data_IF_939097333117
#
_entry.id   IF_939097333117
#
_cell.length_a   1.000
_cell.length_b   1.000
_cell.length_c   1.000
_cell.angle_alpha   90.00
_cell.angle_beta   90.00
_cell.angle_gamma   90.00
#
_symmetry.space_group_name_H-M   'P 1'
#
loop_
_entity.id
_entity.type
_entity.pdbx_description
1 polymer ?
#
# COMPACT_ATOMS: atom_id res chain seq x y z
N UNK A 1 -32.69 3.20 -3.82
CA UNK A 1 -32.76 4.22 -5.05
C UNK A 1 -31.82 2.91 -6.01
N UNK A 2 -32.00 2.57 -7.43
CA UNK A 2 -31.92 2.06 -8.38
C UNK A 2 -30.65 2.03 -8.98
N UNK A 3 -29.85 1.44 -8.79
CA UNK A 3 -27.92 1.51 -9.41
C UNK A 3 -28.58 1.71 -11.14
N UNK A 4 -29.51 1.45 -11.53
CA UNK A 4 -29.77 1.44 -13.21
C UNK A 4 -30.23 2.72 -13.42
N UNK A 5 -30.15 3.95 -12.49
CA UNK A 5 -30.16 5.10 -12.79
C UNK A 5 -28.74 6.14 -12.60
N UNK A 6 -27.72 5.20 -12.60
CA UNK A 6 -26.68 5.86 -12.23
C UNK A 6 -26.16 5.59 -14.14
N UNK A 7 -25.80 6.45 -14.69
CA UNK A 7 -24.89 6.98 -15.77
C UNK A 7 -23.52 6.55 -15.74
N UNK A 8 -23.13 5.33 -15.12
CA UNK A 8 -21.94 4.68 -15.10
C UNK A 8 -21.34 4.06 -16.19
N UNK A 9 -19.91 4.16 -16.77
CA UNK A 9 -19.62 2.90 -17.32
C UNK A 9 -20.16 1.76 -16.64
N UNK A 10 -20.44 0.58 -17.37
CA UNK A 10 -21.03 -0.70 -17.45
C UNK A 10 -20.18 -1.52 -16.49
N UNK A 11 -18.69 -1.66 -16.65
CA UNK A 11 -17.54 -2.34 -16.15
C UNK A 11 -17.43 -1.52 -14.44
N UNK A 12 -17.34 -0.09 -14.31
CA UNK A 12 -17.67 0.29 -13.45
C UNK A 12 -18.27 -0.01 -12.18
N UNK A 13 -20.02 -0.10 -13.14
CA UNK A 13 -20.68 -0.37 -12.31
C UNK A 13 -20.94 -1.79 -11.47
N UNK A 14 -20.68 -3.18 -12.58
CA UNK A 14 -20.47 -4.31 -12.14
C UNK A 14 -19.29 -4.18 -11.15
N UNK A 15 -18.14 -3.43 -11.02
CA UNK A 15 -17.22 -4.01 -10.08
C UNK A 15 -17.57 -3.22 -8.82
N UNK A 16 -18.11 -2.32 -9.06
CA UNK A 16 -18.82 -1.64 -8.06
C UNK A 16 -19.52 -2.05 -7.15
N UNK A 17 -20.27 -3.09 -7.59
CA UNK A 17 -21.96 -3.60 -7.17
C UNK A 17 -21.13 -5.16 -6.57
N UNK A 18 -19.84 -5.76 -7.57
CA UNK A 18 -19.30 -6.95 -7.26
C UNK A 18 -18.29 -6.71 -5.59
N UNK A 19 -18.15 -5.46 -5.48
CA UNK A 19 -16.90 -5.00 -4.06
C UNK A 19 -18.33 -4.97 -3.13
N UNK A 20 -19.65 -4.12 -3.48
CA UNK A 20 -20.38 -3.96 -2.12
C UNK A 20 -21.05 -5.15 -1.80
N UNK A 21 -20.92 -6.07 -2.37
CA UNK A 21 -21.75 -7.46 -2.22
C UNK A 21 -20.71 -8.31 -0.90
N UNK A 22 -19.25 -8.12 -1.64
CA UNK A 22 -18.00 -8.85 -0.57
C UNK A 22 -18.53 -7.90 0.75
N UNK A 23 -18.20 -6.92 0.80
CA UNK A 23 -18.71 -6.45 2.02
C UNK A 23 -19.59 -6.84 2.54
N UNK A 24 -20.83 -6.87 2.18
CA UNK A 24 -21.83 -7.34 2.94
C UNK A 24 -21.21 -9.36 3.31
N UNK A 25 -21.02 -9.65 2.84
CA UNK A 25 -20.15 -11.24 2.86
C UNK A 25 -19.44 -11.11 3.95
N UNK A 26 -19.08 -10.57 5.05
CA UNK A 26 -17.45 -10.39 6.03
C UNK A 26 -17.16 -11.59 6.05
N UNK A 27 -17.42 -12.49 6.11
CA UNK A 27 -17.28 -14.28 6.52
C UNK A 27 -16.13 -15.27 5.71
N UNK A 28 -15.99 -15.41 4.68
CA UNK A 28 -15.61 -16.23 3.45
C UNK A 28 -14.59 -15.28 2.13
N UNK A 29 -14.79 -14.08 2.05
CA UNK A 29 -13.94 -13.60 1.05
C UNK A 29 -12.52 -13.45 1.70
N UNK A 30 -11.58 -13.80 0.09
CA UNK A 30 -10.21 -13.23 0.44
C UNK A 30 -9.13 -12.48 0.53
N UNK A 31 -8.78 -12.06 1.66
CA UNK A 31 -7.59 -10.99 1.60
C UNK A 31 -6.10 -10.84 1.19
N UNK A 32 -6.03 -10.17 0.25
CA UNK A 32 -5.15 -9.98 -0.30
C UNK A 32 -3.28 -9.74 1.03
N UNK A 33 -3.78 -9.06 2.09
CA UNK A 33 -2.88 -8.52 2.64
C UNK A 33 -2.58 -9.97 3.24
N UNK A 34 -0.55 -9.61 3.52
CA UNK A 34 -0.34 -10.98 3.63
C UNK A 34 -0.68 -11.05 5.50
N UNK A 35 -1.00 -9.79 6.11
CA UNK A 35 -1.07 -9.48 7.66
C UNK A 35 -2.76 -8.90 7.44
N UNK A 36 -3.19 -9.62 8.82
CA UNK A 36 -4.74 -9.25 9.11
C UNK A 36 -4.39 -7.62 9.52
N UNK A 37 -5.62 -6.95 8.98
CA UNK A 37 -5.93 -6.04 9.38
C UNK A 37 -5.08 -4.44 8.81
N UNK A 38 -4.50 -4.78 7.73
CA UNK A 38 -3.88 -3.26 7.35
C UNK A 38 -3.80 -3.24 6.04
N UNK A 39 -3.57 -1.97 5.69
CA UNK A 39 -4.23 -1.35 4.23
C UNK A 39 -3.12 -0.64 3.39
N UNK A 40 -1.78 -0.54 4.27
CA UNK A 40 -0.80 0.24 3.67
C UNK A 40 0.69 -0.71 3.45
N UNK A 41 0.83 -0.87 2.45
CA UNK A 41 1.83 -1.44 1.79
C UNK A 41 3.32 -1.87 2.48
N UNK A 42 4.38 -2.48 2.10
CA UNK A 42 5.88 -2.74 2.05
C UNK A 42 6.07 -2.27 3.24
N UNK A 43 6.15 -1.27 3.61
CA UNK A 43 6.85 -0.10 5.08
C UNK A 43 6.13 -1.08 6.21
N UNK A 44 5.52 -1.81 6.34
CA UNK A 44 4.58 -2.56 7.52
C UNK A 44 5.40 -3.97 7.71
N UNK A 45 5.74 -4.68 6.71
CA UNK A 45 6.09 -6.19 6.56
C UNK A 45 8.19 -6.04 7.08
N UNK A 46 8.28 -4.64 6.68
CA UNK A 46 10.15 -4.75 7.26
C UNK A 46 9.90 -4.89 8.78
N UNK A 47 9.13 -3.31 9.31
CA UNK A 47 9.50 -2.94 10.93
C UNK A 47 8.64 -4.28 11.64
N UNK A 48 7.19 -4.73 11.16
CA UNK A 48 6.74 -5.74 12.06
C UNK A 48 7.82 -7.29 11.84
N UNK A 49 8.38 -7.45 10.51
CA UNK A 49 9.55 -8.54 10.25
C UNK A 49 10.51 -8.49 11.13
N UNK A 50 11.30 -7.10 11.70
CA UNK A 50 12.17 -6.90 12.54
C UNK A 50 11.94 -7.01 14.09
N UNK A 51 10.58 -6.04 14.62
CA UNK A 51 10.15 -6.38 15.94
C UNK A 51 10.30 -7.84 16.22
N UNK A 52 9.45 -8.67 15.35
CA UNK A 52 9.31 -9.99 15.53
C UNK A 52 10.94 -11.14 15.78
N UNK A 53 11.89 -10.57 14.64
CA UNK A 53 13.06 -11.48 15.03
C UNK A 53 13.66 -10.72 16.30
N UNK A 54 13.35 -9.57 16.62
CA UNK A 54 14.11 -8.88 17.73
C UNK A 54 13.54 -9.11 18.94
N UNK A 55 12.20 -9.69 18.96
CA UNK A 55 11.09 -10.34 19.86
C UNK A 55 10.68 -9.31 21.12
N UNK A 56 10.67 -7.74 20.26
CA UNK A 56 10.48 -6.79 21.05
C UNK A 56 8.81 -6.35 20.79
N UNK A 57 7.81 -5.43 21.34
CA UNK A 57 6.68 -4.80 20.85
C UNK A 57 7.32 -4.15 19.65
N UNK A 58 6.07 -4.05 18.69
CA UNK A 58 5.96 -2.36 18.22
C UNK A 58 5.38 -1.29 18.50
N UNK A 59 5.04 0.08 18.45
CA UNK A 59 4.80 1.10 18.92
C UNK A 59 4.78 1.95 17.66
N UNK A 60 3.27 1.65 16.98
CA UNK A 60 3.46 2.75 15.81
C UNK A 60 2.43 3.24 15.91
N UNK A 61 3.22 4.70 15.30
CA UNK A 61 2.56 6.36 15.30
C UNK A 61 1.97 6.76 14.49
N UNK A 62 1.24 7.09 14.02
CA UNK A 62 0.93 7.92 12.94
C UNK A 62 0.26 9.50 13.55
N UNK A 63 0.55 10.73 12.88
CA UNK A 63 0.25 12.29 13.08
C UNK A 63 -1.34 12.35 13.87
N UNK A 64 -1.74 11.78 13.36
CA UNK A 64 -3.10 11.78 14.19
C UNK A 64 -3.20 11.15 15.42
N UNK A 65 -2.10 10.17 16.44
CA UNK A 65 -2.22 9.86 17.43
C UNK A 65 -0.91 10.68 18.43
N UNK A 66 -0.36 12.31 17.50
CA UNK A 66 0.19 13.18 18.30
C UNK A 66 -0.27 14.35 18.72
N UNK A 67 -1.23 14.32 17.42
CA UNK A 67 -1.97 15.61 17.08
C UNK A 67 -1.31 16.78 16.16
N UNK A 68 -2.23 18.03 16.64
CA UNK A 68 -1.58 19.25 15.74
C UNK A 68 -1.05 20.38 16.53
N UNK A 69 -1.23 20.07 17.46
CA UNK A 69 -1.30 21.58 18.70
C UNK A 69 -0.36 21.28 19.50
N UNK A 70 0.90 22.31 19.09
CA UNK A 70 2.13 22.45 19.69
C UNK A 70 2.78 21.87 20.81
N UNK A 71 1.91 22.41 21.89
CA UNK A 71 2.41 22.43 23.25
C UNK A 71 1.58 20.67 23.65
N UNK A 72 0.84 19.98 22.83
CA UNK A 72 0.35 19.17 23.42
C UNK A 72 1.05 17.70 22.46
N UNK A 73 1.59 18.14 21.07
CA UNK A 73 2.51 17.53 20.85
C UNK A 73 3.77 17.09 20.96
N UNK A 74 4.35 18.13 21.63
CA UNK A 74 5.76 17.96 22.39
C UNK A 74 5.74 16.91 23.66
N UNK A 75 4.67 16.88 24.58
CA UNK A 75 4.08 15.78 25.21
C UNK A 75 3.76 14.60 25.26
N UNK A 76 2.95 14.72 24.10
CA UNK A 76 2.65 13.41 23.35
C UNK A 76 3.74 12.38 23.01
N UNK A 77 4.38 13.26 22.23
CA UNK A 77 5.86 12.24 21.75
C UNK A 77 6.87 12.02 22.61
N UNK A 78 6.97 12.84 24.03
CA UNK A 78 8.01 12.48 24.59
C UNK A 78 7.29 11.82 25.93
N UNK A 79 5.99 11.29 25.70
CA UNK A 79 5.60 9.92 26.51
C UNK A 79 5.68 8.92 25.82
N UNK A 80 5.38 9.02 24.26
CA UNK A 80 5.91 7.78 23.50
C UNK A 80 7.10 7.13 23.20
N UNK A 81 8.30 8.03 23.25
CA UNK A 81 9.51 7.97 23.15
C UNK A 81 9.89 7.18 25.00
N UNK A 82 9.17 7.82 25.74
CA UNK A 82 9.65 6.91 26.89
C UNK A 82 8.81 6.23 27.21
N UNK A 83 7.99 5.41 26.81
CA UNK A 83 7.34 4.48 26.85
C UNK A 83 7.64 3.83 25.71
N UNK A 84 8.60 3.75 24.65
CA UNK A 84 9.16 2.96 23.93
C UNK A 84 10.54 2.50 24.71
N UNK A 85 11.02 3.21 24.80
CA UNK A 85 12.51 2.94 25.98
C UNK A 85 12.34 2.09 27.30
N UNK A 86 11.00 2.74 27.90
CA UNK A 86 10.67 1.52 28.88
C UNK A 86 9.90 0.04 28.59
N UNK A 87 9.67 0.21 27.33
CA UNK A 87 9.46 -1.18 27.08
C UNK A 87 10.57 -2.02 25.97
N UNK A 88 11.71 -1.74 26.05
CA UNK A 88 12.68 -1.76 24.77
C UNK A 88 11.56 -1.88 23.01
N UNK A 89 11.03 -1.50 22.81
CA UNK A 89 10.15 -1.31 22.03
C UNK A 89 10.13 -0.95 20.94
N UNK A 90 10.28 -1.68 19.53
CA UNK A 90 10.23 -1.10 18.31
C UNK A 90 9.56 0.07 18.13
N UNK A 91 9.66 1.63 18.34
CA UNK A 91 8.80 2.72 17.86
C UNK A 91 8.83 3.15 16.03
N UNK A 92 7.79 3.20 15.97
CA UNK A 92 7.65 3.44 14.47
C UNK A 92 6.68 4.94 14.14
N UNK A 93 7.32 5.45 13.76
CA UNK A 93 6.55 6.50 12.96
C UNK A 93 5.90 7.05 11.98
N UNK A 94 5.12 6.73 11.68
CA UNK A 94 4.19 6.65 10.12
C UNK A 94 4.20 8.19 9.56
N UNK A 95 4.49 8.91 8.13
CA UNK A 95 4.58 9.39 7.62
C UNK A 95 4.78 10.67 8.22
N UNK A 96 5.71 10.54 9.13
CA UNK A 96 6.98 11.73 9.43
C UNK A 96 7.25 13.13 8.30
N UNK A 97 6.41 13.03 7.68
CA UNK A 97 6.66 14.23 6.44
C UNK A 97 6.90 15.31 7.25
N UNK A 98 6.00 15.32 8.76
CA UNK A 98 5.29 17.26 8.81
C UNK A 98 6.86 17.78 9.88
N UNK A 99 7.38 16.42 10.82
CA UNK A 99 8.08 16.65 11.69
C UNK A 99 10.23 16.23 10.51
N UNK A 100 10.01 16.02 9.76
CA UNK A 100 10.72 15.84 8.94
C UNK A 100 11.09 16.67 7.94
N UNK A 101 10.11 17.79 7.60
CA UNK A 101 10.09 18.65 6.67
C UNK A 101 11.35 19.91 7.36
N UNK A 102 11.70 21.15 6.54
CA UNK A 102 12.88 21.80 6.59
C UNK A 102 11.77 22.83 7.14
N UNK A 103 12.63 24.06 8.06
CA UNK A 103 12.10 25.15 9.04
C UNK A 103 12.15 25.78 7.84
N UNK A 104 10.39 26.35 7.96
CA UNK A 104 10.01 27.43 7.31
C UNK A 104 10.00 28.84 8.18
N UNK A 105 10.82 30.04 7.90
CA UNK A 105 10.72 31.25 8.31
C UNK A 105 9.12 32.09 8.87
N UNK A 106 8.66 31.07 8.34
CA UNK A 106 6.69 32.00 8.95
C UNK A 106 6.16 30.75 9.74
N UNK A 107 6.71 29.81 10.14
CA UNK A 107 5.87 28.76 10.82
C UNK A 107 6.54 28.30 12.18
N UNK A 108 6.46 29.26 13.46
CA UNK A 108 7.44 29.25 14.62
C UNK A 108 6.67 28.06 15.20
N UNK A 109 5.99 27.68 15.47
CA UNK A 109 4.72 26.86 16.03
C UNK A 109 5.74 25.23 14.99
N UNK A 110 5.48 25.31 13.70
CA UNK A 110 5.98 23.92 13.65
C UNK A 110 7.53 23.93 13.31
N UNK A 111 8.17 24.91 13.52
CA UNK A 111 9.70 24.66 13.48
C UNK A 111 9.52 24.22 15.70
N UNK A 112 9.01 24.89 16.24
CA UNK A 112 9.43 24.53 17.62
C UNK A 112 8.77 22.61 17.21
N UNK A 113 8.16 22.87 16.80
CA UNK A 113 7.72 20.80 17.14
C UNK A 113 8.64 20.05 16.26
N UNK A 114 9.23 20.40 15.22
CA UNK A 114 10.73 19.88 14.61
C UNK A 114 12.02 19.73 15.20
N UNK A 115 11.82 21.02 16.09
CA UNK A 115 12.63 21.16 16.83
C UNK A 115 13.49 20.32 18.42
N UNK A 116 11.97 20.34 18.63
CA UNK A 116 11.76 19.22 19.50
C UNK A 116 11.93 17.48 19.27
N UNK A 117 11.09 17.56 18.21
CA UNK A 117 11.07 15.99 17.75
C UNK A 117 12.77 15.75 17.06
N UNK A 118 13.39 16.34 16.69
CA UNK A 118 15.30 16.29 16.44
C UNK A 118 16.18 15.91 17.94
N UNK A 119 15.67 17.02 18.91
CA UNK A 119 15.72 16.89 20.09
C UNK A 119 16.09 16.11 20.77
N UNK A 120 14.68 15.23 21.00
CA UNK A 120 14.32 13.39 21.38
C UNK A 120 15.59 12.55 20.47
N UNK A 121 14.74 12.86 19.52
CA UNK A 121 16.00 10.85 18.44
C UNK A 121 17.19 11.40 19.07
N UNK A 122 17.80 12.20 19.89
CA UNK A 122 19.61 12.34 19.96
C UNK A 122 19.81 11.87 20.81
N UNK A 123 18.78 11.95 22.08
CA UNK A 123 18.81 11.16 22.85
C UNK A 123 18.29 9.66 23.41
N UNK A 124 16.92 9.44 22.06
CA UNK A 124 16.37 8.14 22.09
C UNK A 124 17.34 6.94 22.02
N UNK A 125 17.20 6.47 23.13
CA UNK A 125 18.23 4.87 23.43
C UNK A 125 16.52 3.98 22.89
N UNK A 126 16.35 3.69 21.39
CA UNK A 126 15.95 2.82 21.38
C UNK A 126 15.74 2.55 19.87
N UNK A 127 15.20 1.52 19.36
CA UNK A 127 14.81 1.58 17.38
C UNK A 127 13.83 2.26 17.41
N UNK A 128 14.52 3.09 16.23
CA UNK A 128 13.56 4.44 15.67
C UNK A 128 13.39 3.94 14.14
N UNK A 129 11.94 3.43 14.04
CA UNK A 129 11.42 3.67 12.48
C UNK A 129 10.84 4.96 12.00
N UNK A 130 11.22 5.41 10.96
CA UNK A 130 10.50 6.48 10.39
C UNK A 130 10.21 6.32 8.95
N UNK A 131 9.08 6.62 8.25
CA UNK A 131 8.82 6.66 7.47
C UNK A 131 7.91 8.32 6.48
N UNK A 132 8.50 7.98 5.31
CA UNK A 132 8.11 9.78 4.47
C UNK A 132 8.34 9.54 3.56
N UNK A 133 7.21 10.66 2.56
CA UNK A 133 7.12 10.28 1.07
C UNK A 133 8.02 11.55 0.58
N UNK A 134 8.65 12.23 1.32
CA UNK A 134 9.09 13.64 0.84
C UNK A 134 10.61 13.93 1.08
N UNK A 135 11.43 13.32 0.99
CA UNK A 135 12.90 12.84 1.06
C UNK A 135 13.78 13.88 0.80
N UNK A 136 12.91 14.89 -0.13
CA UNK A 136 13.73 15.95 -0.19
C UNK A 136 13.15 17.41 -0.27
N UNK A 137 12.26 16.98 0.74
CA UNK A 137 11.95 18.44 1.77
C UNK A 137 12.83 18.44 3.02
N UNK A 138 13.65 16.98 3.56
CA UNK A 138 13.97 16.77 5.02
C UNK A 138 15.21 17.96 5.42
N UNK A 139 15.16 17.97 6.64
CA UNK A 139 16.11 18.94 6.90
C UNK A 139 17.04 18.28 7.55
N UNK A 140 18.52 19.00 6.72
CA UNK A 140 19.87 18.32 6.99
C UNK A 140 20.09 17.87 7.96
N UNK A 141 19.86 18.49 8.97
CA UNK A 141 20.04 18.81 10.66
C UNK A 141 19.26 17.04 11.34
N UNK A 142 18.48 16.65 10.22
CA UNK A 142 17.76 15.25 10.27
C UNK A 142 19.02 14.37 9.89
N UNK A 143 19.03 14.67 8.56
CA UNK A 143 20.14 13.52 7.70
C UNK A 143 21.11 12.97 8.45
N UNK A 144 21.81 14.43 9.43
CA UNK A 144 23.09 13.84 10.46
C UNK A 144 22.72 12.84 11.73
N UNK A 145 21.35 12.81 12.10
CA UNK A 145 21.23 11.94 13.05
C UNK A 145 20.78 10.72 13.31
N UNK A 146 20.47 10.53 11.05
CA UNK A 146 20.24 9.39 10.74
C UNK A 146 21.10 8.15 10.17
N UNK A 147 21.11 6.70 11.25
CA UNK A 147 21.79 5.86 11.18
C UNK A 147 21.79 5.10 9.82
N UNK A 148 20.74 5.36 8.86
CA UNK A 148 20.29 4.32 7.60
C UNK A 148 19.09 4.48 7.53
N UNK A 149 19.55 5.12 5.75
CA UNK A 149 17.92 5.23 5.19
C UNK A 149 18.33 4.29 4.01
N UNK A 150 16.89 3.89 4.04
CA UNK A 150 16.67 2.71 2.95
C UNK A 150 15.59 3.46 1.65
N UNK A 151 16.33 3.73 0.82
CA UNK A 151 15.53 4.46 -0.69
C UNK A 151 14.50 3.00 -1.27
N UNK A 152 13.30 3.47 -1.52
CA UNK A 152 12.63 2.48 -2.24
C UNK A 152 12.72 3.03 -3.80
N UNK A 153 13.20 2.09 -4.58
CA UNK A 153 13.12 2.51 -6.08
C UNK A 153 11.83 1.94 -6.52
N UNK A 154 11.40 2.31 -8.02
CA UNK A 154 10.30 2.10 -8.66
C UNK A 154 10.67 0.73 -8.87
N UNK A 155 9.49 -0.33 -8.56
CA UNK A 155 9.41 -1.67 -8.56
C UNK A 155 9.61 -1.61 -10.22
N UNK A 156 10.75 -2.78 -10.68
CA UNK A 156 11.11 -3.62 -11.88
C UNK A 156 10.73 -3.99 -12.59
N UNK A 157 9.83 -4.44 -13.96
CA UNK A 157 9.18 -5.58 -14.54
C UNK A 157 9.30 -6.59 -13.63
N UNK A 158 10.87 -6.66 -13.44
CA UNK A 158 10.68 -8.24 -12.84
C UNK A 158 10.34 -8.22 -11.57
N UNK A 159 10.59 -7.61 -10.41
CA UNK A 159 10.55 -7.10 -9.28
C UNK A 159 9.07 -7.24 -9.14
N UNK A 160 8.00 -6.78 -9.82
CA UNK A 160 6.59 -6.91 -10.08
C UNK A 160 6.39 -8.59 -10.43
N UNK A 161 6.85 -8.96 -11.53
CA UNK A 161 6.22 -10.16 -11.41
C UNK A 161 6.46 -10.86 -10.48
N UNK A 162 7.57 -10.89 -9.69
CA UNK A 162 7.75 -11.85 -8.41
C UNK A 162 6.73 -11.28 -7.03
N UNK A 163 6.54 -9.58 -7.19
CA UNK A 163 5.48 -9.77 -6.52
C UNK A 163 3.89 -10.74 -6.79
N UNK A 164 3.66 -10.55 -7.99
CA UNK A 164 2.12 -11.37 -8.66
C UNK A 164 2.58 -12.87 -8.18
N UNK A 165 3.64 -13.40 -8.70
CA UNK A 165 3.61 -14.89 -8.00
C UNK A 165 4.05 -14.75 -6.66
N UNK A 166 4.06 -14.18 -5.55
CA UNK A 166 4.12 -13.74 -4.24
C UNK A 166 2.69 -14.43 -3.86
N UNK A 167 1.98 -13.28 -4.75
CA UNK A 167 0.31 -13.25 -4.54
C UNK A 167 -0.05 -14.64 -5.04
N UNK A 168 -0.15 -15.10 -6.26
CA UNK A 168 -0.64 -16.26 -6.58
C UNK A 168 -0.26 -17.37 -5.66
N UNK A 169 0.80 -17.95 -5.34
CA UNK A 169 1.07 -18.79 -4.33
C UNK A 169 0.28 -18.43 -2.88
N UNK A 170 0.54 -17.54 -2.36
CA UNK A 170 -0.78 -16.88 -1.12
C UNK A 170 -2.16 -17.24 -1.69
N UNK A 171 -2.59 -17.25 -2.39
CA UNK A 171 -3.81 -17.32 -2.78
C UNK A 171 -4.15 -19.21 -2.96
N UNK A 172 -3.56 -19.76 -3.75
CA UNK A 172 -3.43 -21.25 -3.79
C UNK A 172 -2.98 -21.77 -2.67
N UNK A 173 -2.23 -21.02 -1.59
CA UNK A 173 -2.55 -21.78 -0.08
C UNK A 173 -3.69 -21.90 0.75
N UNK A 174 -4.21 -20.07 0.64
CA UNK A 174 -5.43 -19.94 1.32
C UNK A 174 -6.61 -20.39 0.69
N UNK A 175 -6.38 -20.73 -0.41
CA UNK A 175 -8.22 -20.96 -1.05
C UNK A 175 -7.36 -21.93 -1.88
N UNK A 176 -6.92 -23.19 -1.66
CA UNK A 176 -7.11 -24.30 -2.46
C UNK A 176 -8.03 -25.01 -2.84
N UNK A 177 -8.27 -25.43 -3.73
CA UNK A 177 -9.88 -25.50 -4.15
C UNK A 177 -10.78 -24.98 -3.98
N UNK A 178 -11.17 -24.01 -3.61
CA UNK A 178 -11.96 -22.71 -4.19
C UNK A 178 -12.00 -21.52 -5.06
N UNK A 179 -10.34 -21.01 -5.04
CA UNK A 179 -10.21 -19.74 -6.09
C UNK A 179 -9.30 -20.69 -6.90
N UNK A 180 -9.16 -20.76 -8.35
CA UNK A 180 -7.99 -20.89 -8.61
C UNK A 180 -7.45 -19.41 -9.83
N UNK A 181 -6.72 -19.17 -10.42
CA UNK A 181 -6.23 -17.97 -11.15
C UNK A 181 -5.75 -19.16 -12.77
N UNK A 182 -6.49 -18.73 -14.03
CA UNK A 182 -6.24 -19.48 -15.02
C UNK A 182 -5.08 -19.69 -15.23
N UNK A 183 -4.40 -20.42 -16.02
CA UNK A 183 -3.56 -20.74 -16.90
C UNK A 183 -3.25 -19.41 -17.75
N UNK A 184 -4.19 -19.27 -18.39
CA UNK A 184 -4.15 -18.10 -19.64
C UNK A 184 -4.09 -16.64 -18.64
N UNK A 185 -4.31 -16.62 -17.46
CA UNK A 185 -4.83 -15.11 -16.87
C UNK A 185 -3.22 -15.11 -16.39
N UNK A 186 -2.69 -15.95 -15.74
CA UNK A 186 -1.13 -16.28 -14.91
C UNK A 186 -0.41 -15.88 -16.07
N UNK A 187 -0.28 -16.36 -17.11
CA UNK A 187 0.54 -16.45 -18.22
C UNK A 187 0.28 -14.27 -19.02
N UNK A 188 -0.79 -14.18 -19.11
CA UNK A 188 -0.99 -12.67 -19.06
C UNK A 188 -0.56 -11.67 -17.96
N UNK A 189 -0.84 -12.06 -16.92
CA UNK A 189 -0.32 -11.17 -15.51
C UNK A 189 1.45 -11.21 -15.73
N UNK A 190 2.09 -12.02 -16.04
CA UNK A 190 3.42 -12.48 -15.96
C UNK A 190 4.20 -12.17 -17.17
N UNK A 191 3.65 -12.52 -17.89
CA UNK A 191 4.69 -12.49 -19.57
C UNK A 191 3.84 -11.23 -20.53
N UNK A 192 2.67 -10.37 -20.31
CA UNK A 192 2.00 -10.01 -21.27
C UNK A 192 2.74 -8.25 -20.60
N UNK A 193 3.50 -7.88 -22.14
CA UNK A 193 4.12 -6.47 -22.96
C UNK A 193 3.09 -5.34 -22.35
N UNK A 194 1.50 -5.75 -22.04
CA UNK A 194 0.56 -5.00 -21.64
C UNK A 194 0.66 -4.59 -20.37
N UNK A 195 1.18 -5.62 -19.61
CA UNK A 195 1.00 -5.61 -17.72
C UNK A 195 2.54 -4.97 -17.94
N UNK A 196 3.53 -5.04 -18.24
CA UNK A 196 4.78 -4.72 -17.93
C UNK A 196 5.12 -3.59 -18.36
N UNK A 197 3.78 -2.70 -19.49
CA UNK A 197 4.33 -1.09 -19.49
C UNK A 197 3.13 -0.40 -18.30
N UNK A 198 2.27 -0.79 -18.08
CA UNK A 198 1.60 -0.37 -16.88
C UNK A 198 2.58 -0.67 -15.32
N UNK A 199 3.11 1.30 -15.15
CA UNK A 199 4.15 1.23 -13.98
C UNK A 199 3.21 0.94 -12.28
N UNK A 200 2.69 -0.48 -12.55
CA UNK A 200 1.99 -0.58 -11.22
C UNK A 200 3.01 -0.58 -9.52
N UNK A 201 2.59 0.24 -9.03
CA UNK A 201 3.25 -0.10 -7.40
C UNK A 201 2.75 -1.32 -6.90
N UNK A 202 3.24 -1.84 -5.49
CA UNK A 202 2.53 -3.00 -4.89
C UNK A 202 1.44 -2.88 -4.58
N UNK A 203 0.69 -1.48 -3.76
CA UNK A 203 -0.85 -1.49 -3.55
C UNK A 203 -1.32 -1.81 -4.51
N UNK A 204 -1.13 -1.39 -5.69
CA UNK A 204 -2.13 -1.06 -6.82
C UNK A 204 -2.37 -2.60 -7.44
N UNK A 205 -1.27 -3.43 -7.04
CA UNK A 205 -1.10 -4.98 -8.00
C UNK A 205 -2.01 -5.43 -7.04
N UNK A 206 -1.79 -5.43 -5.60
CA UNK A 206 -2.80 -5.90 -4.43
C UNK A 206 -4.23 -5.39 -4.95
N UNK A 207 -4.68 -4.41 -5.05
CA UNK A 207 -5.73 -3.74 -5.27
C UNK A 207 -6.11 -4.63 -6.73
N UNK A 208 -5.93 -4.73 -7.61
CA UNK A 208 -6.04 -5.47 -9.13
C UNK A 208 -5.91 -6.94 -8.91
N UNK A 209 -5.34 -7.31 -8.33
CA UNK A 209 -5.59 -8.70 -7.44
C UNK A 209 -6.52 -9.30 -6.87
N UNK A 210 -7.13 -8.56 -5.81
CA UNK A 210 -8.03 -8.17 -5.04
C UNK A 210 -9.34 -8.24 -5.55
N UNK A 211 -9.40 -7.05 -6.94
CA UNK A 211 -10.59 -6.48 -7.76
C UNK A 211 -10.90 -7.72 -8.59
N UNK A 212 -9.92 -8.50 -9.47
CA UNK A 212 -10.09 -9.20 -10.06
C UNK A 212 -10.96 -10.57 -9.96
N UNK A 213 -10.53 -11.00 -8.30
CA UNK A 213 -11.00 -12.18 -7.66
C UNK A 213 -12.24 -11.73 -7.38
N UNK A 214 -12.82 -10.76 -6.84
CA UNK A 214 -13.93 -10.23 -6.42
C UNK A 214 -14.96 -10.11 -7.83
N UNK A 215 -14.56 -9.90 -8.57
CA UNK A 215 -15.32 -9.95 -10.39
C UNK A 215 -15.36 -11.27 -10.50
N UNK A 216 -14.37 -11.94 -10.73
CA UNK A 216 -14.89 -13.74 -10.70
C UNK A 216 -15.66 -14.00 -9.53
N UNK A 217 -15.75 -14.20 -8.56
CA UNK A 217 -16.80 -13.88 -7.63
C UNK A 217 -18.46 -13.98 -7.53
N UNK A 218 -18.09 -12.80 -8.09
CA UNK A 218 -19.89 -12.02 -8.14
C UNK A 218 -20.18 -12.74 -9.78
N UNK A 219 -19.32 -13.00 -10.88
CA UNK A 219 -19.76 -13.58 -11.71
C UNK A 219 -19.96 -14.73 -12.01
N UNK A 220 -19.52 -15.69 -10.75
CA UNK A 220 -20.12 -16.68 -10.29
C UNK A 220 -21.13 -16.93 -10.22
N UNK A 221 -21.39 -16.19 -9.10
CA UNK A 221 -22.65 -15.95 -8.56
C UNK A 221 -23.91 -15.52 -9.32
N UNK A 222 -23.24 -14.73 -10.23
CA UNK A 222 -24.72 -14.33 -11.39
C UNK A 222 -25.08 -15.57 -12.33
N UNK A 223 -24.14 -16.35 -12.55
CA UNK A 223 -24.22 -17.39 -13.83
C UNK A 223 -24.97 -18.37 -12.87
N UNK A 224 -24.83 -18.35 -11.72
CA UNK A 224 -25.73 -19.35 -10.94
C UNK A 224 -27.45 -19.09 -10.51
N UNK A 225 -27.34 -17.94 -10.48
CA UNK A 225 -28.61 -17.15 -10.10
C UNK A 225 -29.85 -17.10 -11.51
N UNK A 226 -29.16 -17.51 -12.54
CA UNK A 226 -29.90 -17.42 -13.48
C UNK A 226 -30.68 -18.50 -14.51
N UNK A 227 -29.99 -19.57 -13.41
CA UNK A 227 -30.51 -21.43 -13.58
C UNK A 227 -31.41 -21.64 -12.47
N UNK A 228 -32.02 -20.84 -11.88
CA UNK A 228 -33.27 -21.46 -11.48
C UNK A 228 -34.49 -20.57 -10.82
N UNK A 229 -35.37 -20.26 -10.86
CA UNK A 229 -36.93 -19.86 -10.29
C UNK A 229 -37.41 -21.17 -9.64
N UNK A 230 -36.93 -21.53 -8.44
CA UNK A 230 -36.74 -22.91 -7.87
C UNK A 230 -36.72 -23.82 -7.61
N UNK A 231 -35.13 -23.69 -6.67
CA UNK A 231 -34.50 -25.06 -6.20
C UNK A 231 -33.53 -24.07 -4.61
N UNK A 232 -33.38 -24.80 -4.19
CA UNK A 232 -33.00 -24.81 -2.66
C UNK A 232 -31.56 -24.18 -3.04
N UNK A 233 -30.56 -23.40 -2.05
CA UNK A 233 -29.11 -23.30 -2.67
C UNK A 233 -28.40 -24.46 -2.27
N UNK A 234 -28.19 -24.90 -3.56
CA UNK A 234 -26.94 -26.11 -3.32
C UNK A 234 -25.40 -25.49 -3.44
N UNK A 235 -25.14 -25.41 -2.34
CA UNK A 235 -23.36 -25.07 -2.04
C UNK A 235 -22.82 -26.01 -2.78
N UNK A 236 -22.89 -26.32 -4.08
CA UNK A 236 -21.74 -27.03 -4.77
C UNK A 236 -20.87 -25.50 -4.69
N UNK A 237 -19.42 -26.65 -4.12
CA UNK A 237 -18.47 -25.80 -3.95
C UNK A 237 -17.71 -25.35 -5.34
N UNK A 238 -18.16 -25.12 -6.63
CA UNK A 238 -17.45 -24.59 -7.61
C UNK A 238 -16.56 -23.79 -7.30
N UNK A 239 -15.26 -24.25 -8.21
CA UNK A 239 -14.74 -23.90 -7.91
C UNK A 239 -14.37 -22.09 -8.89
N UNK A 240 -14.02 -21.18 -8.35
CA UNK A 240 -13.88 -19.70 -8.82
C UNK A 240 -12.59 -19.74 -9.38
N UNK A 241 -12.67 -19.52 -11.21
CA UNK A 241 -11.83 -19.08 -11.93
C UNK A 241 -11.54 -17.78 -12.12
N UNK A 242 -10.27 -17.31 -11.90
CA UNK A 242 -10.27 -16.21 -12.20
C UNK A 242 -9.46 -16.13 -13.76
N UNK A 243 -10.25 -15.71 -14.77
CA UNK A 243 -9.44 -15.42 -15.95
C UNK A 243 -8.86 -14.19 -16.09
N UNK A 244 -8.30 -14.16 -17.53
CA UNK A 244 -7.53 -12.83 -18.37
C UNK A 244 -8.22 -11.82 -18.08
N UNK A 245 -9.59 -12.22 -18.64
CA UNK A 245 -10.31 -11.25 -19.23
C UNK A 245 -10.88 -10.15 -17.96
N UNK A 246 -10.79 -10.71 -16.57
CA UNK A 246 -10.92 -10.09 -15.60
C UNK A 246 -9.36 -9.50 -15.24
N UNK A 247 -8.65 -9.88 -15.35
CA UNK A 247 -7.35 -8.67 -15.10
C UNK A 247 -7.47 -7.51 -15.78
N UNK A 248 -7.58 -8.10 -17.43
CA UNK A 248 -7.59 -7.30 -18.41
C UNK A 248 -8.70 -6.41 -18.23
N UNK A 249 -9.68 -6.12 -17.81
CA UNK A 249 -10.83 -5.65 -17.57
C UNK A 249 -10.36 -4.68 -16.06
N UNK A 250 -9.93 -4.99 -14.84
CA UNK A 250 -9.26 -4.30 -13.91
C UNK A 250 -8.32 -3.27 -13.97
N UNK A 251 -6.90 -3.97 -15.06
CA UNK A 251 -5.81 -3.03 -15.07
C UNK A 251 -6.24 -2.01 -16.33
N UNK A 252 -7.33 -2.09 -17.23
CA UNK A 252 -7.41 -0.68 -17.80
C UNK A 252 -8.22 0.00 -17.39
N UNK A 253 -9.12 -0.58 -16.09
CA UNK A 253 -9.44 0.82 -15.73
C UNK A 253 -8.42 1.38 -14.45
N UNK A 254 -7.05 0.96 -14.17
CA UNK A 254 -6.33 1.81 -13.56
C UNK A 254 -5.87 2.64 -14.45
N UNK A 255 -5.62 2.22 -15.61
CA UNK A 255 -5.04 3.02 -16.47
C UNK A 255 -5.69 4.35 -16.91
N UNK A 256 -7.11 4.22 -17.68
CA UNK A 256 -7.53 4.93 -17.92
C UNK A 256 -7.66 5.88 -16.22
N UNK A 257 -7.68 5.66 -15.17
CA UNK A 257 -7.85 6.42 -14.01
C UNK A 257 -6.31 7.00 -14.08
N UNK A 258 -5.28 6.62 -14.08
CA UNK A 258 -3.90 7.08 -14.02
C UNK A 258 -3.95 8.13 -15.62
N UNK A 259 -4.58 8.01 -16.66
CA UNK A 259 -4.44 8.86 -18.06
C UNK A 259 -5.16 10.04 -17.49
N UNK A 260 -6.46 9.82 -16.94
CA UNK A 260 -7.15 11.00 -16.49
C UNK A 260 -6.90 12.00 -15.43
N UNK A 261 -6.54 11.10 -14.22
CA UNK A 261 -5.29 12.32 -13.35
C UNK A 261 -3.99 13.03 -14.07
N UNK A 262 -3.55 12.25 -14.77
CA UNK A 262 -2.01 12.52 -15.41
C UNK A 262 -2.72 14.27 -16.71
N UNK A 263 -3.76 13.76 -16.77
CA UNK A 263 -4.52 14.84 -18.37
C UNK A 263 -4.53 15.89 -17.54
N UNK A 264 -5.51 15.62 -16.13
CA UNK A 264 -5.56 16.92 -15.05
C UNK A 264 -4.85 17.82 -14.91
N UNK A 265 -3.41 17.52 -14.69
CA UNK A 265 -2.52 17.77 -14.08
C UNK A 265 -1.33 18.01 -14.69
N UNK A 266 -1.33 17.57 -16.37
CA UNK A 266 -0.57 18.12 -17.09
C UNK A 266 0.68 17.55 -16.91
N UNK A 267 1.27 17.18 -15.61
CA UNK A 267 2.35 16.09 -15.48
C UNK A 267 2.18 14.78 -14.67
N UNK A 268 2.65 14.25 -14.94
CA UNK A 268 2.73 12.42 -14.22
C UNK A 268 3.01 12.50 -12.59
N UNK A 269 2.66 12.08 -11.70
CA UNK A 269 2.88 11.65 -10.23
C UNK A 269 5.08 12.34 -10.03
N UNK A 270 5.05 11.74 -10.74
CA UNK A 270 7.08 11.65 -10.46
C UNK A 270 7.39 13.04 -11.23
N UNK A 271 7.11 13.88 -11.71
CA UNK A 271 7.45 15.13 -12.38
C UNK A 271 6.82 15.70 -11.78
N UNK A 272 5.64 15.72 -10.72
CA UNK A 272 4.91 16.54 -9.95
C UNK A 272 5.98 16.28 -8.63
N UNK A 273 6.03 14.88 -7.96
CA UNK A 273 7.41 15.00 -6.82
C UNK A 273 8.37 15.46 -7.15
N UNK A 274 9.33 15.91 -8.37
CA UNK A 274 10.67 16.34 -8.84
C UNK A 274 10.24 17.95 -8.80
N UNK A 275 9.29 18.41 -9.22
CA UNK A 275 8.73 19.59 -9.61
C UNK A 275 8.85 20.18 -7.93
N UNK A 276 8.17 19.74 -7.31
CA UNK A 276 7.78 20.37 -5.72
C UNK A 276 9.02 19.52 -4.72
N UNK A 277 9.89 19.07 -5.51
CA UNK A 277 11.50 18.83 -4.56
C UNK A 277 11.22 17.93 -3.37
N UNK A 278 10.03 16.76 -3.54
CA UNK A 278 9.39 15.98 -2.63
C UNK A 278 10.43 14.92 -2.43
N UNK A 279 11.06 14.41 -4.09
CA UNK A 279 11.40 13.08 -4.62
C UNK A 279 11.71 13.35 -5.54
N UNK A 280 13.30 12.51 -6.20
CA UNK A 280 12.80 12.56 -7.69
C UNK A 280 13.57 10.91 -7.99
N UNK A 281 12.63 10.16 -8.26
CA UNK A 281 12.32 8.91 -9.10
C UNK A 281 13.21 8.66 -10.27
N UNK A 282 13.69 9.92 -10.72
CA UNK A 282 14.43 9.60 -11.97
C UNK A 282 15.97 9.54 -12.02
N UNK A 283 16.47 9.92 -10.82
CA UNK A 283 18.01 10.00 -10.35
C UNK A 283 18.06 8.82 -10.14
N UNK A 284 19.08 7.78 -10.74
CA UNK A 284 19.44 6.21 -10.14
C UNK A 284 20.36 6.70 -9.46
N UNK A 285 19.77 6.07 -7.78
CA UNK A 285 20.79 6.05 -6.92
C UNK A 285 21.99 5.14 -7.13
N UNK A 286 23.36 5.15 -7.56
CA UNK A 286 23.87 4.20 -7.79
C UNK A 286 23.81 3.41 -6.27
N UNK A 287 23.16 2.35 -6.84
CA UNK A 287 23.73 1.13 -6.40
C UNK A 287 24.55 1.15 -5.08
N UNK A 288 24.79 0.94 -3.72
CA UNK A 288 25.84 0.38 -3.22
C UNK A 288 26.66 -0.39 -3.54
N UNK A 289 27.93 -0.78 -4.53
CA UNK A 289 28.18 -1.92 -5.14
C UNK A 289 28.65 -2.69 -3.91
N UNK A 290 28.33 -3.72 -3.78
CA UNK A 290 28.54 -5.21 -2.88
C UNK A 290 30.17 -5.61 -3.19
N UNK A 291 30.72 -4.57 -2.35
CA UNK A 291 32.49 -4.82 -2.37
C UNK A 291 33.19 -4.25 -1.04
N UNK A 292 32.48 -5.37 -0.11
CA UNK A 292 32.92 -4.82 1.10
C UNK A 292 34.24 -5.24 0.77
N UNK A 293 35.29 -4.64 1.17
CA UNK A 293 37.23 -4.81 1.72
C UNK A 293 37.12 -5.59 2.69
#
# INVERSE_FOLDING_TARGET
MDIKNLQLDPLAAKIIKALSMQQDQSGDSWGADFIEGKGAGQIILLHEGISEWLRRPLLALTVADIGITETSVEQELMKWFDLAEAWNAVLLVDEADIFLEQRKNRDLSRNGLVSAFLRRMEYFRGLLFLTTNRVGQIDDAFVSRVHMAIGYERLTPDFRRNIWEGFFRKLERERAGKILVGPSARKFVLHSDEVRKIELNGREIRNALQTAITLAEFESIEGAGDLGEGGAPSSSSQIVVVEEDHFRRVLKMSEKFHDYVTAIRREDEIQRAKVRGDRDDYAKVGAADGRSK
#
